data_IF_840305494103
#
_entry.id   IF_840305494103
#
_cell.length_a   1.000
_cell.length_b   1.000
_cell.length_c   1.000
_cell.angle_alpha   90.00
_cell.angle_beta   90.00
_cell.angle_gamma   90.00
#
_symmetry.space_group_name_H-M   'P 1'
#
loop_
_entity.id
_entity.type
_entity.pdbx_description
1 polymer ?
#
# COMPACT_ATOMS: atom_id res chain seq x y z
N UNK A 1 38.59 -19.92 10.29
CA UNK A 1 37.30 -19.04 10.20
C UNK A 1 36.75 -19.37 9.09
N UNK A 2 36.84 -19.83 7.96
CA UNK A 2 36.16 -20.43 6.92
C UNK A 2 35.08 -21.58 7.08
N UNK A 3 34.89 -22.64 8.00
CA UNK A 3 33.90 -23.39 8.19
C UNK A 3 32.94 -23.07 8.91
N UNK A 4 32.26 -21.55 8.81
CA UNK A 4 31.74 -21.27 8.97
C UNK A 4 30.24 -20.41 8.04
N UNK A 5 31.30 -20.21 7.00
CA UNK A 5 30.55 -19.33 6.10
C UNK A 5 30.20 -20.50 4.76
N UNK A 6 30.95 -21.80 4.25
CA UNK A 6 30.41 -22.41 4.03
C UNK A 6 29.02 -23.62 4.12
N UNK A 7 28.81 -23.53 5.88
CA UNK A 7 27.41 -24.04 5.88
C UNK A 7 26.73 -22.90 6.08
N UNK A 8 26.64 -21.66 6.30
CA UNK A 8 25.49 -20.54 6.16
C UNK A 8 25.53 -20.59 4.61
N UNK A 9 26.38 -20.76 3.25
CA UNK A 9 25.74 -20.81 1.81
C UNK A 9 25.22 -22.40 1.84
N UNK A 10 25.60 -23.35 2.32
CA UNK A 10 25.27 -24.42 1.86
C UNK A 10 23.27 -24.66 2.30
N UNK A 11 23.20 -23.82 3.43
CA UNK A 11 22.24 -23.97 4.32
C UNK A 11 20.95 -23.01 4.08
N UNK A 12 21.54 -21.60 2.41
CA UNK A 12 20.74 -20.91 1.58
C UNK A 12 20.61 -21.84 0.22
N UNK A 13 21.27 -22.48 0.26
CA UNK A 13 21.15 -23.45 -1.19
C UNK A 13 19.97 -24.64 -0.89
N UNK A 14 20.17 -24.46 0.41
CA UNK A 14 18.87 -25.93 0.34
C UNK A 14 17.24 -25.33 1.08
N UNK A 15 17.54 -23.82 1.02
CA UNK A 15 16.02 -23.38 1.20
C UNK A 15 15.36 -22.98 0.43
N UNK A 16 16.13 -22.59 -1.11
CA UNK A 16 15.43 -22.66 -2.32
C UNK A 16 15.36 -24.30 -3.60
N UNK A 17 16.18 -25.04 -2.93
CA UNK A 17 15.81 -26.03 -2.96
C UNK A 17 14.30 -26.61 -3.45
N UNK A 18 13.31 -26.49 -2.28
CA UNK A 18 12.25 -26.64 -2.38
C UNK A 18 11.25 -26.43 -3.00
N UNK A 19 11.05 -24.99 -3.74
CA UNK A 19 10.55 -24.06 -4.63
C UNK A 19 10.41 -24.27 -5.72
N UNK A 20 10.09 -25.06 -6.62
CA UNK A 20 10.76 -25.42 -8.30
C UNK A 20 9.70 -24.62 -9.05
N UNK A 21 10.12 -23.31 -9.30
CA UNK A 21 8.61 -22.81 -10.23
C UNK A 21 9.13 -20.81 -10.29
N UNK A 22 8.73 -20.56 -11.56
CA UNK A 22 9.31 -18.91 -11.88
C UNK A 22 7.71 -18.21 -10.79
N UNK A 23 6.92 -18.83 -10.36
CA UNK A 23 6.24 -17.60 -9.48
C UNK A 23 6.60 -17.93 -7.95
N UNK A 24 7.15 -18.91 -7.90
CA UNK A 24 8.30 -18.68 -6.57
C UNK A 24 9.34 -18.16 -6.51
N UNK A 25 10.41 -17.86 -7.10
CA UNK A 25 11.25 -17.33 -7.58
C UNK A 25 10.92 -15.27 -6.81
N UNK A 26 12.44 -15.30 -5.92
CA UNK A 26 11.71 -14.05 -5.54
C UNK A 26 12.21 -13.20 -5.92
N UNK A 27 12.50 -12.93 -7.32
CA UNK A 27 12.68 -11.97 -8.56
C UNK A 27 10.72 -11.74 -9.01
N UNK A 28 10.10 -12.85 -9.01
CA UNK A 28 8.35 -12.79 -9.35
C UNK A 28 7.85 -12.38 -8.27
N UNK A 29 8.25 -12.19 -6.76
CA UNK A 29 7.72 -11.68 -5.96
C UNK A 29 7.67 -9.92 -5.76
N UNK A 30 9.16 -10.01 -6.20
CA UNK A 30 9.16 -8.46 -5.84
C UNK A 30 8.74 -7.45 -6.85
N UNK A 31 8.64 -7.86 -8.50
CA UNK A 31 7.80 -7.56 -9.23
C UNK A 31 6.64 -7.55 -9.45
N UNK A 32 5.84 -8.55 -8.66
CA UNK A 32 4.42 -8.46 -8.34
C UNK A 32 4.34 -7.11 -7.51
N UNK A 33 5.19 -7.10 -6.16
CA UNK A 33 5.43 -6.00 -5.67
C UNK A 33 5.52 -4.57 -5.85
N UNK A 34 6.13 -4.66 -6.84
CA UNK A 34 6.84 -3.10 -7.15
C UNK A 34 5.96 -2.71 -8.40
N UNK A 35 4.95 -3.97 -8.88
CA UNK A 35 3.78 -3.15 -9.75
C UNK A 35 2.39 -3.10 -9.04
N UNK A 36 2.23 -3.96 -8.08
CA UNK A 36 1.27 -3.15 -7.13
C UNK A 36 0.80 -1.82 -6.06
N UNK A 37 2.79 -2.08 -5.55
CA UNK A 37 2.61 -0.98 -4.89
C UNK A 37 2.99 0.59 -6.03
N UNK A 38 3.48 0.24 -7.30
CA UNK A 38 3.62 1.46 -8.11
C UNK A 38 2.01 2.05 -8.05
N UNK A 39 0.61 1.05 -8.64
CA UNK A 39 -0.35 1.07 -8.62
C UNK A 39 -1.33 1.96 -7.67
N UNK A 40 -1.12 1.72 -6.41
CA UNK A 40 -1.38 1.93 -5.40
C UNK A 40 -1.10 3.19 -5.02
N UNK A 41 0.00 3.45 -5.07
CA UNK A 41 0.89 5.05 -5.41
C UNK A 41 0.21 5.62 -6.34
N UNK A 42 0.03 5.43 -7.26
CA UNK A 42 -0.43 6.30 -8.02
C UNK A 42 -2.20 6.89 -7.87
N UNK A 43 -2.89 5.81 -7.51
CA UNK A 43 -4.15 5.80 -6.84
C UNK A 43 -3.95 7.08 -5.48
N UNK A 44 -3.42 6.47 -4.84
CA UNK A 44 -3.01 7.76 -3.22
C UNK A 44 -3.14 8.95 -3.93
N UNK A 45 -2.05 8.84 -5.15
CA UNK A 45 -1.69 10.55 -5.26
C UNK A 45 -3.03 11.10 -5.88
N UNK A 46 -3.86 10.39 -6.85
CA UNK A 46 -5.15 10.71 -7.72
C UNK A 46 -5.76 10.83 -6.50
N UNK A 47 -5.96 10.55 -5.12
CA UNK A 47 -6.97 10.50 -4.46
C UNK A 47 -6.81 11.97 -3.31
N UNK A 48 -5.28 11.88 -3.34
CA UNK A 48 -4.36 13.30 -2.54
C UNK A 48 -5.23 14.45 -3.18
N UNK A 49 -4.55 14.37 -5.14
CA UNK A 49 -5.08 15.72 -5.48
C UNK A 49 -6.40 16.34 -5.83
N UNK A 50 -7.22 14.96 -5.78
CA UNK A 50 -8.98 15.19 -5.43
C UNK A 50 -9.80 15.90 -3.82
N UNK A 51 -8.71 15.25 -3.11
CA UNK A 51 -8.80 15.66 -1.38
C UNK A 51 -8.07 17.10 -1.78
N UNK A 52 -7.64 17.66 -2.16
CA UNK A 52 -6.72 18.79 -2.45
C UNK A 52 -7.77 20.19 -2.60
N UNK A 53 -8.32 19.52 -4.01
CA UNK A 53 -9.03 20.16 -4.79
C UNK A 53 -10.59 20.17 -4.06
N UNK A 54 -10.93 19.28 -3.30
CA UNK A 54 -12.46 19.45 -2.67
C UNK A 54 -12.16 20.92 -1.59
N UNK A 55 -11.22 20.73 -0.90
CA UNK A 55 -10.53 21.72 0.13
C UNK A 55 -10.29 22.82 -0.70
N UNK A 56 -10.05 23.05 -1.05
CA UNK A 56 -10.21 24.85 -1.69
C UNK A 56 -11.37 25.08 -2.77
N UNK A 57 -11.84 24.12 -2.95
CA UNK A 57 -13.68 24.53 -3.96
C UNK A 57 -14.63 23.78 -3.38
N UNK A 58 -14.96 24.16 -1.54
CA UNK A 58 -16.20 23.23 -1.51
C UNK A 58 -17.72 22.94 -2.11
N UNK A 59 -17.81 21.82 -2.58
CA UNK A 59 -19.05 21.78 -3.07
C UNK A 59 -18.83 21.40 -4.65
N UNK A 60 -17.63 21.29 -5.42
CA UNK A 60 -17.11 20.66 -6.68
C UNK A 60 -16.66 19.71 -6.19
N UNK A 61 -18.17 19.19 -7.77
CA UNK A 61 -17.92 17.64 -8.03
C UNK A 61 -16.53 16.86 -8.60
N UNK A 62 -16.52 16.17 -8.08
CA UNK A 62 -15.10 15.11 -8.46
C UNK A 62 -15.09 14.32 -9.74
N UNK A 63 -14.39 14.22 -10.42
CA UNK A 63 -14.77 13.14 -11.94
C UNK A 63 -14.82 11.77 -11.86
N UNK A 64 -14.55 11.59 -10.49
CA UNK A 64 -15.47 10.30 -9.88
C UNK A 64 -16.79 9.87 -9.49
N UNK A 65 -17.51 11.38 -9.25
CA UNK A 65 -18.85 11.61 -8.56
C UNK A 65 -19.94 10.98 -9.89
N UNK A 66 -20.42 9.91 -9.87
CA UNK A 66 -20.86 9.24 -10.76
C UNK A 66 -22.57 9.19 -10.25
N UNK A 67 -22.98 8.97 -9.03
CA UNK A 67 -24.20 8.77 -8.72
C UNK A 67 -24.12 8.67 -7.45
N UNK A 68 -25.36 8.98 -6.26
CA UNK A 68 -25.16 8.50 -5.05
C UNK A 68 -24.86 7.35 -4.36
N UNK A 69 -24.25 6.72 -5.36
CA UNK A 69 -23.75 5.01 -4.50
C UNK A 69 -22.15 5.12 -5.25
N UNK A 70 -21.81 6.02 -5.75
CA UNK A 70 -20.60 5.64 -6.38
C UNK A 70 -20.45 7.11 -6.41
N UNK A 71 -19.36 8.06 -5.49
CA UNK A 71 -19.26 9.26 -4.74
C UNK A 71 -17.98 9.27 -4.34
N UNK A 72 -16.75 9.74 -4.87
CA UNK A 72 -15.43 10.32 -3.90
C UNK A 72 -15.87 11.17 -3.03
N UNK A 73 -16.83 12.25 -3.29
CA UNK A 73 -17.02 13.50 -2.77
C UNK A 73 -17.48 13.19 -1.08
N UNK A 74 -18.45 12.27 -1.21
CA UNK A 74 -19.17 11.56 -0.05
C UNK A 74 -18.09 10.76 0.84
N UNK A 75 -17.20 9.81 0.39
CA UNK A 75 -15.76 8.99 0.93
C UNK A 75 -15.28 9.88 1.48
N UNK A 76 -14.28 11.22 0.75
CA UNK A 76 -13.77 12.19 1.25
C UNK A 76 -14.03 13.13 1.95
N UNK A 77 -15.32 13.01 2.66
CA UNK A 77 -15.41 14.40 3.35
C UNK A 77 -16.12 13.52 4.84
N UNK A 78 -16.23 11.89 4.39
CA UNK A 78 -16.44 11.26 5.59
C UNK A 78 -14.99 11.33 7.00
N UNK A 79 -15.61 11.07 8.03
CA UNK A 79 -14.41 11.38 8.92
C UNK A 79 -13.47 10.00 9.23
N UNK A 80 -13.63 8.95 8.61
CA UNK A 80 -12.55 7.98 7.76
C UNK A 80 -11.52 8.49 6.89
N UNK A 81 -12.29 9.25 6.18
CA UNK A 81 -11.43 9.78 5.41
C UNK A 81 -10.01 10.81 6.24
N UNK A 82 -10.49 11.58 6.94
CA UNK A 82 -9.76 12.15 7.95
C UNK A 82 -9.83 11.60 8.95
N UNK A 83 -8.92 10.54 9.51
CA UNK A 83 -8.95 10.01 11.07
C UNK A 83 -7.81 10.63 11.45
N UNK A 84 -6.21 10.98 11.43
CA UNK A 84 -5.71 11.30 12.05
C UNK A 84 -5.89 13.09 11.72
N UNK A 85 -6.53 13.48 13.13
CA UNK A 85 -6.44 14.98 13.54
C UNK A 85 -5.28 15.60 14.29
N UNK A 86 -4.00 16.34 14.10
CA UNK A 86 -3.40 17.19 15.19
C UNK A 86 -3.36 18.35 14.85
N UNK A 87 -2.47 18.72 15.98
CA UNK A 87 -2.45 20.40 16.52
C UNK A 87 -3.61 21.30 15.75
N UNK A 88 -4.91 20.62 14.99
CA UNK A 88 -6.08 21.59 14.05
C UNK A 88 -5.50 21.44 12.64
N UNK A 89 -4.74 20.48 11.93
CA UNK A 89 -4.50 19.98 11.25
C UNK A 89 -5.05 18.66 11.00
N UNK A 90 -6.09 18.52 9.44
CA UNK A 90 -6.81 17.15 9.44
C UNK A 90 -5.90 16.64 7.93
N UNK A 91 -5.13 15.44 8.14
CA UNK A 91 -4.33 14.82 7.23
C UNK A 91 -5.42 13.77 6.81
N UNK A 92 -5.26 13.33 5.20
CA UNK A 92 -6.00 12.86 4.93
C UNK A 92 -5.44 11.43 4.38
N UNK A 93 -5.91 10.29 4.45
CA UNK A 93 -6.01 9.09 4.87
C UNK A 93 -4.82 8.53 3.24
N UNK A 94 -4.93 9.45 2.11
CA UNK A 94 -4.04 9.45 0.81
C UNK A 94 -3.10 10.02 1.28
N UNK A 95 -2.44 10.62 1.93
CA UNK A 95 -1.20 10.89 2.34
C UNK A 95 -0.09 9.97 3.22
N UNK A 96 -1.11 9.08 3.77
CA UNK A 96 -0.42 7.81 4.44
C UNK A 96 -0.17 6.85 3.19
N UNK A 97 -1.12 6.71 2.90
CA UNK A 97 -1.12 5.38 1.23
C UNK A 97 0.10 6.35 0.74
N UNK A 98 0.77 7.55 0.64
CA UNK A 98 1.61 7.89 -0.59
C UNK A 98 2.63 7.39 0.14
N UNK A 99 2.82 7.62 1.47
CA UNK A 99 4.38 7.75 2.35
C UNK A 99 4.20 5.79 2.36
N UNK A 100 3.25 5.47 2.45
CA UNK A 100 3.40 3.61 3.01
C UNK A 100 3.88 2.94 1.33
N UNK A 101 3.21 3.69 0.67
CA UNK A 101 3.71 2.66 -0.90
C UNK A 101 4.91 3.07 -1.37
N UNK A 102 5.38 4.52 -1.35
CA UNK A 102 7.02 5.14 -1.44
C UNK A 102 7.85 3.89 -0.70
N UNK A 103 7.59 3.61 0.53
CA UNK A 103 8.42 2.52 0.70
C UNK A 103 8.09 1.44 0.49
N UNK A 104 7.22 0.84 0.52
CA UNK A 104 7.08 -0.34 -0.49
C UNK A 104 8.23 -0.65 -1.97
N UNK A 105 7.47 0.23 -2.51
CA UNK A 105 8.01 0.45 -4.06
C UNK A 105 9.85 0.55 -3.56
N UNK A 106 10.58 1.29 -2.68
CA UNK A 106 11.49 1.21 -2.53
C UNK A 106 12.03 -0.08 -2.20
N UNK A 107 11.52 -1.02 -1.49
CA UNK A 107 11.73 -2.49 -0.52
C UNK A 107 11.81 -3.15 -1.87
N UNK A 108 10.82 -2.95 -2.90
CA UNK A 108 10.93 -3.81 -3.59
C UNK A 108 12.43 -3.65 -5.04
N UNK A 109 12.20 -2.38 -5.48
CA UNK A 109 13.20 -2.23 -6.34
C UNK A 109 14.91 -2.50 -5.43
N UNK A 110 14.99 -2.53 -3.86
CA UNK A 110 16.03 -2.97 -3.41
C UNK A 110 16.05 -4.65 -3.54
N UNK A 111 14.88 -5.34 -3.41
CA UNK A 111 14.80 -6.49 -3.62
C UNK A 111 14.82 -6.94 -5.26
N UNK A 112 14.88 -7.01 -5.82
CA UNK A 112 15.25 -6.49 -7.66
C UNK A 112 16.66 -6.48 -7.52
N UNK A 113 17.40 -5.73 -7.15
CA UNK A 113 18.78 -4.97 -7.18
C UNK A 113 19.09 -6.32 -6.12
N UNK A 114 19.08 -7.68 -6.08
CA UNK A 114 19.48 -8.60 -4.86
C UNK A 114 20.37 -8.57 -3.78
N UNK A 115 19.65 -7.20 -3.54
CA UNK A 115 20.68 -6.63 -2.44
C UNK A 115 20.47 -7.75 -0.90
N UNK A 116 21.14 -8.05 -0.22
CA UNK A 116 20.69 -8.90 1.16
C UNK A 116 20.17 -8.06 2.42
N UNK A 117 18.80 -8.09 2.41
CA UNK A 117 18.41 -7.45 3.87
C UNK A 117 18.48 -8.37 4.92
N UNK A 118 18.49 -7.76 6.00
CA UNK A 118 18.70 -8.61 7.40
C UNK A 118 17.39 -8.96 7.87
N UNK A 119 16.85 -10.14 8.77
CA UNK A 119 16.00 -10.94 8.56
C UNK A 119 14.87 -10.39 9.00
N UNK A 120 15.34 -9.21 10.31
CA UNK A 120 14.48 -8.17 10.82
C UNK A 120 13.90 -7.16 10.28
N UNK A 121 14.76 -6.53 8.59
CA UNK A 121 13.95 -5.81 7.73
C UNK A 121 12.98 -6.68 7.17
N UNK A 122 13.19 -8.00 6.40
CA UNK A 122 11.99 -8.46 5.99
C UNK A 122 11.06 -8.55 6.81
N UNK A 123 10.98 -9.19 7.85
CA UNK A 123 9.82 -9.21 9.44
C UNK A 123 9.02 -7.80 9.66
N UNK A 124 9.58 -7.03 9.45
CA UNK A 124 8.55 -5.77 9.37
C UNK A 124 8.39 -5.19 8.13
N UNK A 125 8.97 -5.30 7.05
CA UNK A 125 8.05 -5.33 5.60
C UNK A 125 6.57 -5.98 5.76
N UNK A 126 6.75 -7.57 6.07
CA UNK A 126 5.88 -8.38 6.47
C UNK A 126 4.67 -7.79 7.24
N UNK A 127 4.76 -7.32 8.12
CA UNK A 127 4.06 -6.85 9.59
C UNK A 127 3.80 -5.71 9.14
N UNK A 128 4.43 -4.67 8.19
CA UNK A 128 3.96 -3.65 7.62
C UNK A 128 2.92 -4.03 6.55
N UNK A 129 3.31 -4.95 5.60
CA UNK A 129 2.18 -5.48 4.45
C UNK A 129 0.73 -5.81 5.38
N UNK A 130 0.78 -6.46 6.66
CA UNK A 130 -0.18 -7.19 6.73
C UNK A 130 -1.19 -6.23 7.45
N UNK A 131 -0.63 -5.04 8.67
CA UNK A 131 -1.37 -3.85 8.98
C UNK A 131 -1.55 -3.10 8.19
N UNK A 132 -1.27 -2.69 6.56
CA UNK A 132 -1.72 -2.31 5.62
C UNK A 132 -2.73 -2.88 4.97
N UNK A 133 -2.78 -4.29 5.03
CA UNK A 133 -4.68 -4.72 4.35
C UNK A 133 -4.96 -5.03 5.21
N UNK A 134 -5.48 -5.21 6.70
CA UNK A 134 -6.03 -5.26 7.67
C UNK A 134 -6.55 -3.70 7.50
N UNK A 135 -5.81 -2.46 7.55
CA UNK A 135 -6.74 -1.44 7.75
C UNK A 135 -7.42 -1.01 6.08
N UNK A 136 -6.82 -1.65 4.99
CA UNK A 136 -7.48 -1.25 3.80
C UNK A 136 -8.72 -2.54 4.02
N UNK A 137 -9.05 -3.28 4.34
CA UNK A 137 -10.19 -4.32 4.89
C UNK A 137 -11.26 -3.27 5.72
N UNK A 138 -10.84 -2.73 6.60
CA UNK A 138 -11.33 -1.82 7.58
C UNK A 138 -12.03 -0.90 6.80
N UNK A 139 -11.66 0.14 6.43
CA UNK A 139 -11.77 1.04 4.77
C UNK A 139 -12.92 0.27 4.01
N UNK A 140 -12.58 -1.03 3.68
CA UNK A 140 -13.54 -1.47 2.57
C UNK A 140 -14.83 -1.31 3.61
N UNK A 141 -15.00 -2.20 4.62
CA UNK A 141 -16.00 -2.54 5.20
C UNK A 141 -16.85 -1.43 5.82
N UNK A 142 -15.71 -0.02 6.08
CA UNK A 142 -16.85 1.21 6.53
C UNK A 142 -17.32 1.96 5.28
N UNK A 143 -16.75 1.65 3.71
CA UNK A 143 -16.87 2.45 2.48
C UNK A 143 -18.81 1.48 2.34
N UNK A 144 -18.58 0.17 2.47
CA UNK A 144 -19.68 -0.52 2.33
C UNK A 144 -20.82 -0.49 3.21
N UNK A 145 -20.91 -0.32 4.32
CA UNK A 145 -21.90 -1.03 5.46
C UNK A 145 -22.42 0.66 6.05
N UNK A 146 -21.14 1.51 6.14
CA UNK A 146 -21.19 2.71 6.95
C UNK A 146 -21.59 4.04 6.27
N UNK A 147 -20.48 4.23 5.23
CA UNK A 147 -20.57 5.42 4.95
C UNK A 147 -21.20 5.12 3.16
N UNK A 148 -21.51 4.12 2.95
CA UNK A 148 -22.75 3.57 1.70
C UNK A 148 -22.47 4.26 0.54
N UNK A 149 -21.31 4.53 0.42
CA UNK A 149 -20.82 5.09 -0.80
C UNK A 149 -19.61 4.50 -1.48
N UNK A 150 -19.21 4.29 -2.68
CA UNK A 150 -18.02 3.75 -3.47
C UNK A 150 -17.53 4.57 -4.22
N UNK A 151 -15.95 4.64 -3.47
CA UNK A 151 -14.72 5.48 -4.10
C UNK A 151 -14.06 4.26 -5.18
N UNK A 152 -14.22 4.73 -6.59
CA UNK A 152 -13.47 3.73 -7.17
C UNK A 152 -12.21 3.48 -7.08
N UNK A 153 -11.47 4.95 -7.14
CA UNK A 153 -10.24 5.26 -6.67
C UNK A 153 -9.58 4.40 -5.24
N UNK A 154 -10.90 4.09 -4.35
CA UNK A 154 -10.49 3.14 -3.03
C UNK A 154 -10.65 1.83 -3.56
N UNK A 155 -10.98 1.20 -4.40
CA UNK A 155 -10.93 0.16 -5.01
C UNK A 155 -9.85 -0.80 -6.10
N UNK A 156 -8.68 0.04 -6.64
CA UNK A 156 -8.14 -0.17 -7.63
C UNK A 156 -6.61 -0.23 -6.65
#
# INVERSE_FOLDING_TARGET
MTHNSDAVKQADISVDAGLTGWRHGAVWTYLVMLAASAAALFVSLMLSAETLQLARNPGVKLGCDVNAVVSCSTVAESWQAEFIKFAGLSFPNAFFGIAAESVFVTIAVIGLSKVVVPRWFALCTWLGGLAALAYAYWLFIQSMFVIRALCPWCWA
#
